data_IF_056352812210
#
_entry.id   IF_056352812210
#
_cell.length_a   1.000
_cell.length_b   1.000
_cell.length_c   1.000
_cell.angle_alpha   90.00
_cell.angle_beta   90.00
_cell.angle_gamma   90.00
#
_symmetry.space_group_name_H-M   'P 1'
#
loop_
_entity.id
_entity.type
_entity.pdbx_description
1 polymer ?
#
# COMPACT_ATOMS: atom_id res chain seq x y z
N UNK A 1 9.87 2.25 47.45
CA UNK A 1 11.28 2.22 47.40
C UNK A 1 11.73 3.47 46.70
N UNK A 2 12.49 4.55 46.41
CA UNK A 2 13.05 5.40 46.11
C UNK A 2 14.10 4.29 45.22
N UNK A 3 13.63 5.10 43.47
CA UNK A 3 14.88 4.17 42.95
C UNK A 3 15.41 5.46 42.50
N UNK A 4 16.89 5.72 42.63
CA UNK A 4 17.66 6.79 41.97
C UNK A 4 17.52 6.80 40.57
N UNK A 5 17.56 8.48 40.35
CA UNK A 5 17.11 8.50 39.05
C UNK A 5 19.08 7.79 38.50
N UNK A 6 18.80 7.40 37.46
CA UNK A 6 20.03 6.73 36.68
C UNK A 6 20.82 7.86 36.53
N UNK A 7 21.90 7.72 36.50
CA UNK A 7 22.87 8.30 36.58
C UNK A 7 23.90 8.10 35.45
N UNK A 8 23.50 9.29 34.02
CA UNK A 8 24.12 9.31 33.00
C UNK A 8 25.47 8.74 32.34
N UNK A 9 25.39 7.93 31.69
CA UNK A 9 26.74 7.25 31.23
C UNK A 9 27.57 8.15 30.56
N UNK A 10 27.03 8.90 30.09
CA UNK A 10 27.40 10.23 28.66
C UNK A 10 27.04 11.35 29.66
N UNK A 11 28.69 12.42 28.89
CA UNK A 11 27.92 13.94 29.25
C UNK A 11 26.38 14.60 28.57
N UNK A 12 26.00 15.59 29.06
CA UNK A 12 25.06 15.71 28.46
C UNK A 12 25.11 16.96 27.46
N UNK A 13 24.25 16.49 26.20
CA UNK A 13 24.51 17.35 24.75
C UNK A 13 24.13 18.83 25.14
N UNK A 14 25.02 19.25 24.37
CA UNK A 14 24.98 20.83 24.26
C UNK A 14 24.11 21.10 23.30
N UNK A 15 23.37 19.92 22.26
CA UNK A 15 22.55 19.82 21.16
C UNK A 15 21.36 20.80 21.51
N UNK A 16 20.86 21.68 20.70
CA UNK A 16 19.52 22.52 20.93
C UNK A 16 18.13 21.66 21.31
N UNK A 17 18.63 20.15 20.61
CA UNK A 17 17.30 19.17 20.95
C UNK A 17 18.27 18.00 22.28
N UNK A 18 19.20 18.23 23.12
CA UNK A 18 19.57 17.51 24.33
C UNK A 18 18.46 16.79 24.92
N UNK A 19 17.24 16.82 25.17
CA UNK A 19 16.61 16.51 25.83
C UNK A 19 15.81 15.05 25.19
N UNK A 20 15.70 15.24 23.83
CA UNK A 20 15.18 14.24 22.95
C UNK A 20 16.48 13.59 22.44
N UNK A 21 17.65 13.86 22.32
CA UNK A 21 18.57 13.24 22.10
C UNK A 21 18.95 12.08 23.42
N UNK A 22 18.84 12.84 25.08
CA UNK A 22 18.90 12.02 26.40
C UNK A 22 17.69 10.76 26.23
N UNK A 23 16.90 11.46 26.00
CA UNK A 23 15.58 9.95 25.58
C UNK A 23 15.92 8.86 24.69
N UNK A 24 16.01 9.46 23.66
CA UNK A 24 16.70 8.20 22.64
C UNK A 24 17.69 7.58 23.28
N UNK A 25 18.69 7.76 23.82
CA UNK A 25 20.30 7.43 24.29
C UNK A 25 19.27 6.21 25.40
N UNK A 26 18.95 6.71 26.33
CA UNK A 26 18.43 6.06 27.15
C UNK A 26 17.25 5.01 26.84
N UNK A 27 17.36 4.75 25.75
CA UNK A 27 15.99 4.21 25.09
C UNK A 27 14.61 3.94 25.17
N UNK A 28 14.40 5.59 25.22
CA UNK A 28 12.79 5.97 25.45
C UNK A 28 12.70 6.55 23.79
N UNK A 29 11.28 7.14 23.21
CA UNK A 29 10.86 7.37 22.29
C UNK A 29 11.06 8.67 21.92
N UNK A 30 10.73 9.24 21.02
CA UNK A 30 11.03 10.85 19.91
C UNK A 30 9.92 11.66 20.55
N UNK A 31 8.67 11.12 21.11
CA UNK A 31 7.78 11.50 21.91
C UNK A 31 7.66 10.77 23.38
N UNK A 32 7.10 12.03 24.25
CA UNK A 32 7.26 11.24 25.79
C UNK A 32 6.23 10.37 25.67
N UNK A 33 6.85 9.51 26.66
CA UNK A 33 5.80 8.04 26.72
C UNK A 33 4.84 8.16 28.31
N UNK A 34 4.02 8.85 27.68
CA UNK A 34 2.52 9.23 28.46
C UNK A 34 1.13 8.42 27.93
N UNK A 35 0.20 8.18 28.78
CA UNK A 35 -0.68 7.33 28.53
C UNK A 35 -1.69 7.70 27.64
N UNK A 36 -2.01 9.00 27.63
CA UNK A 36 -2.53 10.11 26.45
C UNK A 36 -1.83 10.05 25.47
N UNK A 37 -1.31 10.38 25.20
CA UNK A 37 -0.24 9.88 23.73
C UNK A 37 -0.20 8.53 23.45
N UNK A 38 -0.09 7.08 24.09
CA UNK A 38 0.34 5.75 23.41
C UNK A 38 -1.31 5.89 22.93
N UNK A 39 -2.35 6.12 23.80
CA UNK A 39 -3.91 6.06 23.32
C UNK A 39 -4.15 6.84 21.79
N UNK A 40 -3.73 7.61 21.90
CA UNK A 40 -3.75 8.70 20.48
C UNK A 40 -3.00 7.71 19.89
N UNK A 41 -1.89 7.53 19.81
CA UNK A 41 -1.34 6.87 19.16
C UNK A 41 -1.45 5.58 17.93
N UNK A 42 -2.45 4.33 19.33
CA UNK A 42 -3.04 3.82 18.90
C UNK A 42 -4.17 3.70 18.55
N UNK A 43 -4.94 4.55 18.71
CA UNK A 43 -6.02 5.21 18.13
C UNK A 43 -5.90 5.30 16.16
N UNK A 44 -5.17 5.92 16.32
CA UNK A 44 -4.64 6.62 14.96
C UNK A 44 -4.46 5.48 14.39
N UNK A 45 -3.56 4.20 14.80
CA UNK A 45 -3.19 3.26 13.61
C UNK A 45 -4.46 2.39 13.51
N UNK A 46 -5.46 2.04 14.32
CA UNK A 46 -6.84 1.10 14.53
C UNK A 46 -7.19 2.15 13.28
N UNK A 47 -7.46 3.67 13.37
CA UNK A 47 -8.14 4.40 12.35
C UNK A 47 -7.81 3.97 10.88
N UNK A 48 -6.57 3.73 10.84
CA UNK A 48 -5.60 3.94 9.72
C UNK A 48 -5.63 2.39 9.16
N UNK A 49 -5.52 1.56 10.02
CA UNK A 49 -5.45 -0.09 9.63
C UNK A 49 -6.82 -0.12 8.43
N UNK A 50 -7.79 0.34 8.75
CA UNK A 50 -9.15 0.21 7.98
C UNK A 50 -9.54 0.46 6.58
N UNK A 51 -9.13 1.87 5.85
CA UNK A 51 -8.60 2.03 4.56
C UNK A 51 -7.74 1.39 4.30
N UNK A 52 -6.41 1.66 4.96
CA UNK A 52 -5.35 0.70 4.42
C UNK A 52 -5.45 -1.03 3.75
N UNK A 53 -6.52 -1.30 4.40
CA UNK A 53 -6.88 -2.75 4.13
C UNK A 53 -7.47 -2.88 3.15
N UNK A 54 -8.64 -1.94 2.53
CA UNK A 54 -8.85 -1.46 0.85
C UNK A 54 -7.55 -1.23 -0.31
N UNK A 55 -7.15 -0.53 0.62
CA UNK A 55 -5.67 0.07 -0.03
C UNK A 55 -4.69 -1.29 -0.95
N UNK A 56 -4.19 -2.20 0.30
CA UNK A 56 -3.60 -3.09 -0.65
C UNK A 56 -4.27 -4.18 -1.48
N UNK A 57 -5.62 -4.31 -0.89
CA UNK A 57 -6.63 -5.48 -1.77
C UNK A 57 -6.77 -5.12 -3.06
N UNK A 58 -6.68 -2.89 -3.20
CA UNK A 58 -7.44 -2.49 -4.65
C UNK A 58 -5.94 -2.56 -5.47
N UNK A 59 -5.03 -1.77 -4.61
CA UNK A 59 -3.75 -1.85 -5.37
C UNK A 59 -2.99 -3.21 -5.94
N UNK A 60 -3.30 -4.10 -5.73
CA UNK A 60 -3.21 -5.55 -5.89
C UNK A 60 -4.40 -5.99 -7.48
N UNK A 61 -5.18 -5.63 -6.98
CA UNK A 61 -6.61 -5.56 -8.45
C UNK A 61 -5.99 -4.65 -8.86
N UNK A 62 -5.60 -3.72 -9.03
CA UNK A 62 -4.71 -2.56 -10.33
C UNK A 62 -4.11 -3.43 -10.97
N UNK A 63 -2.93 -3.48 -10.41
CA UNK A 63 -1.49 -4.17 -10.48
C UNK A 63 -2.05 -5.56 -11.60
N UNK A 64 -2.96 -6.54 -11.16
CA UNK A 64 -3.12 -8.06 -11.46
C UNK A 64 -4.24 -8.16 -12.59
N UNK A 65 -5.23 -7.06 -12.10
CA UNK A 65 -6.66 -7.18 -13.29
C UNK A 65 -7.12 -6.06 -14.22
N UNK A 66 -6.53 -5.11 -13.36
CA UNK A 66 -6.66 -3.64 -14.42
C UNK A 66 -5.80 -3.49 -15.39
N UNK A 67 -4.61 -3.80 -15.14
CA UNK A 67 -3.35 -4.06 -15.75
C UNK A 67 -3.29 -2.65 -16.71
N UNK A 68 -2.76 -3.00 -17.99
CA UNK A 68 -2.67 -2.29 -19.38
C UNK A 68 -4.45 -1.71 -19.85
N UNK A 69 -5.38 -1.85 -19.11
CA UNK A 69 -6.56 -1.74 -19.38
C UNK A 69 -6.25 0.26 -20.14
N UNK A 70 -6.32 0.64 -21.19
CA UNK A 70 -6.41 1.77 -21.82
C UNK A 70 -7.33 2.71 -21.44
N UNK A 71 -8.47 2.46 -21.08
CA UNK A 71 -9.57 3.68 -20.58
C UNK A 71 -9.99 2.60 -19.05
N UNK A 72 -9.15 3.23 -17.92
CA UNK A 72 -9.57 1.93 -16.40
C UNK A 72 -10.85 3.35 -15.77
N UNK A 73 -11.75 3.44 -16.67
CA UNK A 73 -12.83 4.09 -16.01
C UNK A 73 -13.09 4.13 -14.38
N UNK A 74 -13.11 2.30 -14.01
CA UNK A 74 -13.75 1.34 -12.94
C UNK A 74 -12.43 1.03 -12.57
N UNK A 75 -11.42 1.68 -12.26
CA UNK A 75 -10.25 0.78 -11.66
C UNK A 75 -10.37 0.72 -10.10
N UNK A 76 -11.14 1.48 -9.36
CA UNK A 76 -11.03 1.76 -8.09
C UNK A 76 -12.89 0.86 -7.30
N UNK A 77 -13.02 0.32 -8.56
CA UNK A 77 -14.34 -0.63 -8.11
C UNK A 77 -13.93 -2.23 -8.15
N UNK A 78 -12.77 -2.19 -7.56
CA UNK A 78 -12.13 -3.76 -6.74
C UNK A 78 -13.50 -4.88 -7.05
N UNK A 79 -12.84 -6.16 -7.37
CA UNK A 79 -13.99 -6.92 -7.45
C UNK A 79 -14.11 -7.94 -6.09
N UNK A 80 -14.84 -8.75 -5.84
CA UNK A 80 -15.62 -9.45 -4.46
C UNK A 80 -14.50 -10.30 -4.01
N UNK A 81 -13.48 -11.21 -5.56
CA UNK A 81 -12.53 -11.72 -5.29
C UNK A 81 -11.52 -10.94 -4.03
N UNK A 82 -11.10 -10.08 -4.76
CA UNK A 82 -9.77 -9.42 -4.12
C UNK A 82 -10.24 -8.68 -2.89
N UNK A 83 -11.15 -8.17 -2.55
CA UNK A 83 -12.14 -7.54 -1.48
C UNK A 83 -12.25 -8.62 -0.39
N UNK A 84 -12.53 -9.62 -0.80
CA UNK A 84 -12.33 -11.10 0.22
C UNK A 84 -11.33 -11.95 0.37
N UNK A 85 -10.61 -11.40 -0.17
CA UNK A 85 -9.36 -12.00 -0.36
C UNK A 85 -8.52 -11.91 1.35
N UNK A 86 -7.95 -13.66 1.65
CA UNK A 86 -7.44 -13.49 2.68
C UNK A 86 -6.11 -13.02 2.87
N UNK A 87 -5.92 -12.18 4.12
CA UNK A 87 -4.34 -11.83 3.92
C UNK A 87 -3.63 -12.66 4.68
N UNK A 88 -2.51 -12.76 4.03
CA UNK A 88 -1.25 -13.83 4.43
C UNK A 88 -0.83 -13.39 5.43
N UNK A 89 -0.86 -13.10 6.49
CA UNK A 89 -0.34 -12.65 7.80
C UNK A 89 -1.72 -12.87 8.83
N UNK A 90 -2.42 -12.34 8.67
CA UNK A 90 -3.56 -12.55 10.01
C UNK A 90 -4.74 -13.34 9.57
N UNK A 91 -5.47 -14.15 10.62
CA UNK A 91 -6.23 -15.02 10.66
C UNK A 91 -5.80 -16.64 10.35
N UNK A 92 -6.60 -17.55 10.96
CA UNK A 92 -6.23 -19.34 10.74
C UNK A 92 -5.84 -19.67 9.86
N UNK A 93 -6.00 -18.67 8.60
CA UNK A 93 -5.31 -19.34 7.27
C UNK A 93 -3.80 -18.71 6.34
N UNK A 94 -3.41 -18.17 7.64
CA UNK A 94 -1.90 -17.19 7.11
C UNK A 94 -0.63 -18.02 6.92
N UNK A 95 -0.26 -17.94 5.96
CA UNK A 95 0.94 -18.18 5.91
C UNK A 95 2.30 -17.90 7.06
N UNK A 96 2.02 -16.70 7.38
CA UNK A 96 3.01 -16.29 8.71
C UNK A 96 2.16 -15.49 9.82
N UNK A 97 1.24 -16.11 10.50
CA UNK A 97 0.31 -15.49 11.04
C UNK A 97 1.04 -14.34 12.41
N UNK A 98 1.06 -12.92 11.98
CA UNK A 98 1.55 -12.03 12.64
C UNK A 98 0.88 -11.35 13.88
N UNK A 99 -0.49 -11.48 13.06
CA UNK A 99 -1.28 -10.18 13.88
C UNK A 99 -2.42 -11.66 14.10
N UNK A 100 -2.98 -10.81 15.47
CA UNK A 100 -4.09 -12.06 15.77
C UNK A 100 -5.40 -11.62 15.88
N UNK A 101 -5.65 -10.94 14.78
CA UNK A 101 -6.59 -11.02 14.03
C UNK A 101 -7.31 -11.66 12.97
N UNK A 102 -8.42 -11.06 12.18
CA UNK A 102 -9.43 -11.72 10.90
C UNK A 102 -7.81 -11.71 9.68
N UNK A 103 -7.87 -12.70 8.86
CA UNK A 103 -7.37 -12.53 7.65
C UNK A 103 -8.50 -11.55 6.05
N UNK A 104 -9.84 -11.88 6.79
CA UNK A 104 -10.87 -10.98 5.97
C UNK A 104 -10.89 -10.08 6.21
N UNK A 105 -11.61 -9.47 4.78
CA UNK A 105 -11.63 -7.51 5.39
C UNK A 105 -12.13 -6.93 6.63
N UNK A 106 -11.97 -5.89 7.03
CA UNK A 106 -12.14 -5.21 8.21
C UNK A 106 -14.11 -5.39 8.37
N UNK A 107 -14.78 -5.41 9.34
CA UNK A 107 -16.00 -5.59 9.26
C UNK A 107 -16.61 -4.07 9.02
N UNK A 108 -15.71 -3.20 9.49
CA UNK A 108 -16.07 -1.28 9.20
C UNK A 108 -15.96 -1.48 8.14
N UNK A 109 -14.81 -1.71 7.25
CA UNK A 109 -14.53 -1.59 5.72
C UNK A 109 -15.49 -2.33 4.90
N UNK A 110 -16.13 -3.41 5.57
CA UNK A 110 -16.76 -3.93 4.79
C UNK A 110 -18.72 -3.20 4.63
N UNK A 111 -18.95 -3.09 5.70
CA UNK A 111 -20.30 -2.08 6.54
C UNK A 111 -19.93 -0.89 5.80
N UNK A 112 -18.96 -0.18 5.51
CA UNK A 112 -18.91 0.89 4.38
C UNK A 112 -18.79 0.58 3.52
N UNK A 113 -18.04 -0.30 2.38
CA UNK A 113 -18.19 -0.87 1.16
C UNK A 113 -19.84 -0.78 0.67
N UNK A 114 -20.55 -1.41 1.56
CA UNK A 114 -21.92 -1.64 1.25
C UNK A 114 -22.79 -0.69 1.59
N UNK A 115 -22.88 0.27 2.72
CA UNK A 115 -23.61 1.38 2.85
C UNK A 115 -23.11 2.75 2.53
N UNK A 116 -21.82 3.17 2.39
CA UNK A 116 -21.00 4.38 2.70
C UNK A 116 -21.32 5.05 4.01
N UNK A 117 -21.08 6.31 3.63
CA UNK A 117 -21.37 7.43 4.66
C UNK A 117 -22.93 7.96 4.64
N UNK A 118 -23.50 7.70 3.07
CA UNK A 118 -24.75 7.92 3.08
C UNK A 118 -25.38 6.49 4.18
N UNK A 119 -25.32 6.03 4.87
CA UNK A 119 -26.09 4.14 5.38
C UNK A 119 -26.95 4.05 4.51
N UNK A 120 -26.81 4.45 3.25
CA UNK A 120 -27.95 3.36 2.38
C UNK A 120 -27.52 2.24 1.62
N UNK A 121 -27.74 1.07 0.83
CA UNK A 121 -27.21 -0.02 0.12
C UNK A 121 -27.60 0.78 -1.06
N UNK A 122 -26.94 1.20 -2.24
CA UNK A 122 -26.92 1.73 -3.22
C UNK A 122 -25.83 0.94 -4.10
N UNK A 123 -26.02 1.05 -5.33
CA UNK A 123 -25.54 0.49 -5.96
C UNK A 123 -23.77 1.24 -5.99
N UNK A 124 -22.79 0.59 -6.11
CA UNK A 124 -21.32 1.52 -5.79
C UNK A 124 -20.94 2.45 -6.41
N UNK A 125 -21.29 2.33 -8.27
CA UNK A 125 -21.47 3.17 -8.63
C UNK A 125 -22.01 5.10 -8.56
N UNK A 126 -22.88 4.97 -7.74
CA UNK A 126 -23.48 6.03 -6.99
C UNK A 126 -23.00 6.36 -5.85
N UNK A 127 -22.78 5.27 -5.08
CA UNK A 127 -21.37 5.85 -3.68
C UNK A 127 -20.05 6.54 -4.53
N UNK A 128 -19.52 6.23 -5.63
CA UNK A 128 -17.90 6.83 -6.19
C UNK A 128 -18.84 8.17 -7.17
N UNK A 129 -19.76 8.64 -7.25
CA UNK A 129 -19.97 10.07 -7.99
C UNK A 129 -20.77 10.50 -7.04
N UNK A 130 -21.10 10.02 -5.96
CA UNK A 130 -20.98 11.04 -4.67
C UNK A 130 -19.71 11.71 -3.81
N UNK A 131 -19.03 11.18 -4.18
CA UNK A 131 -17.67 11.12 -3.44
C UNK A 131 -17.80 10.14 -2.10
N UNK A 132 -18.97 9.24 -1.89
CA UNK A 132 -19.22 8.54 -0.19
C UNK A 132 -18.28 6.83 -1.24
N UNK A 133 -17.02 6.92 -0.90
CA UNK A 133 -15.84 6.32 -1.23
C UNK A 133 -14.69 5.86 -0.40
N UNK A 134 -13.69 5.45 -0.52
CA UNK A 134 -12.73 5.30 0.10
C UNK A 134 -11.77 6.17 -1.13
N UNK A 135 -10.74 7.16 -0.54
CA UNK A 135 -10.02 7.71 -1.48
C UNK A 135 -8.52 7.16 -2.00
N UNK A 136 -8.84 6.16 -2.60
CA UNK A 136 -7.74 5.46 -3.45
C UNK A 136 -6.87 6.26 -4.20
N UNK A 137 -6.91 7.07 -4.35
CA UNK A 137 -6.07 8.13 -5.32
C UNK A 137 -4.77 8.56 -4.33
N UNK A 138 -5.06 8.68 -3.46
CA UNK A 138 -4.21 8.78 -2.26
C UNK A 138 -3.09 7.74 -2.22
N UNK A 139 -3.70 6.09 -2.38
CA UNK A 139 -3.23 5.13 -2.39
C UNK A 139 -2.01 5.15 -3.89
N UNK A 140 -2.59 5.47 -4.87
CA UNK A 140 -2.25 5.47 -6.44
C UNK A 140 -1.10 6.93 -6.44
N UNK A 141 -1.06 7.60 -5.51
CA UNK A 141 -0.16 8.81 -5.65
C UNK A 141 1.15 8.70 -4.88
N UNK A 142 1.25 7.75 -3.69
CA UNK A 142 1.96 6.33 -2.93
C UNK A 142 2.74 5.96 -4.16
N UNK A 143 1.99 5.34 -4.68
CA UNK A 143 2.70 4.21 -5.77
C UNK A 143 3.39 5.34 -6.87
N UNK A 144 2.34 6.11 -7.12
CA UNK A 144 3.67 6.72 -8.50
C UNK A 144 4.96 7.40 -7.99
N UNK A 145 4.95 7.86 -6.39
CA UNK A 145 5.78 8.41 -5.85
C UNK A 145 6.73 7.36 -5.98
N UNK A 146 6.69 6.59 -5.28
CA UNK A 146 7.80 4.91 -5.85
C UNK A 146 8.29 4.91 -7.15
N UNK A 147 7.44 4.92 -7.68
CA UNK A 147 7.99 4.72 -9.63
C UNK A 147 8.92 5.70 -9.74
N UNK A 148 8.31 7.22 -9.33
CA UNK A 148 9.61 8.41 -9.79
C UNK A 148 10.77 8.55 -9.13
N UNK A 149 11.04 7.73 -8.00
CA UNK A 149 11.60 7.88 -6.77
C UNK A 149 12.83 6.48 -6.95
N UNK A 150 12.77 6.09 -8.67
CA UNK A 150 13.68 4.93 -8.38
C UNK A 150 15.11 4.85 -7.67
N UNK A 151 15.83 4.13 -7.98
CA UNK A 151 16.90 3.54 -7.39
C UNK A 151 17.30 3.99 -5.71
N UNK A 152 16.34 3.75 -5.17
CA UNK A 152 16.22 3.93 -3.28
C UNK A 152 17.05 3.25 -2.86
N UNK A 153 17.89 3.00 -2.13
CA UNK A 153 18.78 1.76 -1.35
C UNK A 153 19.90 1.21 -2.55
N UNK A 154 19.86 1.34 -3.62
CA UNK A 154 21.07 0.76 -4.59
C UNK A 154 21.97 0.66 -4.17
N UNK A 155 22.75 -0.45 -3.61
CA UNK A 155 22.59 -1.74 -4.44
C UNK A 155 21.86 -2.81 -3.57
N UNK A 156 21.48 -2.43 -2.41
CA UNK A 156 20.50 -3.42 -1.80
C UNK A 156 19.49 -3.42 -1.99
N UNK A 157 18.72 -2.85 -2.85
CA UNK A 157 17.28 -2.86 -3.33
C UNK A 157 17.47 -3.37 -4.81
N UNK A 158 16.91 -4.16 -5.00
CA UNK A 158 17.19 -4.84 -5.99
C UNK A 158 16.07 -5.02 -7.36
N UNK A 159 14.96 -4.13 -6.74
CA UNK A 159 13.34 -3.64 -7.73
C UNK A 159 13.48 -3.75 -8.87
N UNK A 160 14.12 -2.15 -9.08
CA UNK A 160 14.72 -1.82 -9.65
C UNK A 160 15.37 -2.24 -11.14
N UNK A 161 16.17 -1.88 -11.14
CA UNK A 161 17.38 -2.98 -11.55
C UNK A 161 16.79 -4.42 -12.04
N UNK A 162 15.87 -5.01 -11.43
CA UNK A 162 15.26 -6.13 -12.07
C UNK A 162 13.73 -5.47 -13.07
N UNK A 163 13.73 -4.61 -13.05
CA UNK A 163 12.34 -3.93 -13.61
C UNK A 163 13.40 -3.62 -14.89
N UNK A 164 14.28 -3.08 -15.32
CA UNK A 164 15.52 -2.80 -16.20
C UNK A 164 15.79 -3.85 -16.80
N UNK A 165 16.02 -5.36 -16.28
CA UNK A 165 16.62 -6.24 -16.98
C UNK A 165 15.47 -6.87 -18.26
N UNK A 166 16.74 -7.40 -19.36
CA UNK A 166 15.90 -8.26 -20.79
C UNK A 166 14.99 -9.42 -20.11
N UNK A 167 15.27 -9.78 -18.96
CA UNK A 167 14.06 -10.98 -18.34
C UNK A 167 12.59 -10.07 -18.46
N UNK A 168 12.93 -9.33 -17.49
CA UNK A 168 11.47 -8.39 -16.82
C UNK A 168 10.65 -7.67 -18.68
N UNK A 169 11.87 -7.29 -19.67
CA UNK A 169 11.38 -7.19 -20.28
C UNK A 169 10.77 -7.92 -21.75
N UNK A 170 10.95 -9.47 -21.48
CA UNK A 170 10.63 -10.47 -22.06
C UNK A 170 9.42 -11.02 -21.23
N UNK A 171 9.07 -10.61 -20.15
CA UNK A 171 8.05 -10.86 -19.32
C UNK A 171 6.99 -10.37 -19.70
N UNK A 172 7.02 -8.69 -19.91
CA UNK A 172 6.14 -8.22 -20.21
C UNK A 172 5.73 -7.56 -21.27
N UNK A 173 6.46 -8.14 -22.31
CA UNK A 173 6.17 -8.59 -23.66
C UNK A 173 5.26 -9.97 -23.61
N UNK A 174 5.35 -10.70 -23.11
CA UNK A 174 4.36 -11.62 -23.79
C UNK A 174 2.97 -11.39 -22.30
N UNK A 175 3.58 -10.71 -21.74
CA UNK A 175 2.03 -10.23 -20.82
C UNK A 175 1.21 -9.22 -21.42
N UNK A 176 1.32 -8.22 -22.56
CA UNK A 176 0.98 -7.27 -23.11
C UNK A 176 0.46 -7.83 -24.36
N UNK A 177 0.88 -8.78 -24.94
CA UNK A 177 0.55 -9.63 -26.39
C UNK A 177 -0.37 -10.36 -25.69
N UNK A 178 -0.38 -10.77 -24.71
CA UNK A 178 -1.48 -11.58 -24.17
C UNK A 178 -2.44 -11.21 -23.76
N UNK A 179 -2.63 -10.13 -22.97
CA UNK A 179 -3.61 -9.16 -22.64
C UNK A 179 -3.99 -8.57 -23.94
N UNK A 180 -3.50 -7.77 -24.96
CA UNK A 180 -4.35 -7.42 -26.17
C UNK A 180 -4.58 -8.72 -27.40
N UNK A 181 -4.56 -9.79 -26.92
CA UNK A 181 -4.63 -10.62 -28.16
C UNK A 181 -6.06 -10.63 -28.63
N UNK A 182 -6.68 -10.00 -28.49
CA UNK A 182 -8.05 -9.79 -29.00
C UNK A 182 -8.31 -8.50 -29.50
N UNK A 183 -7.26 -7.64 -29.68
CA UNK A 183 -7.20 -5.97 -29.48
C UNK A 183 -6.10 -5.71 -30.65
N UNK A 184 -6.55 -6.07 -31.77
CA UNK A 184 -5.01 -5.66 -32.90
C UNK A 184 -4.74 -3.68 -33.07
N UNK A 185 -5.60 -3.31 -32.72
CA UNK A 185 -5.43 -1.68 -32.28
C UNK A 185 -4.13 -1.19 -31.34
N UNK A 186 -4.22 -1.83 -30.14
CA UNK A 186 -3.42 -1.70 -29.26
C UNK A 186 -2.45 -2.53 -29.16
N UNK A 187 -2.36 -3.92 -29.74
CA UNK A 187 -1.27 -4.59 -30.67
C UNK A 187 -0.54 -3.59 -31.42
N UNK A 188 -1.10 -3.17 -32.99
CA UNK A 188 -0.45 -2.19 -33.01
C UNK A 188 0.06 -0.95 -32.63
N UNK A 189 -0.56 -0.38 -31.57
CA UNK A 189 -0.20 0.38 -30.75
C UNK A 189 1.32 0.21 -30.02
N UNK A 190 1.65 -0.90 -29.56
CA UNK A 190 2.78 -1.42 -28.79
C UNK A 190 4.07 -1.67 -29.77
N UNK A 191 3.70 -2.12 -31.50
CA UNK A 191 4.82 -2.56 -32.02
C UNK A 191 4.94 -0.75 -32.28
N UNK A 192 4.62 -0.07 -32.25
CA UNK A 192 5.12 1.54 -32.66
C UNK A 192 5.43 2.48 -31.54
N UNK A 193 5.37 1.78 -30.21
CA UNK A 193 5.84 2.71 -29.22
C UNK A 193 5.84 1.45 -28.06
N UNK A 194 6.92 0.46 -28.24
CA UNK A 194 6.89 -0.33 -27.09
C UNK A 194 7.52 0.23 -25.74
N UNK A 195 7.77 0.87 -25.54
CA UNK A 195 8.41 1.60 -24.15
C UNK A 195 7.34 2.14 -23.39
N UNK A 196 6.39 2.70 -24.14
CA UNK A 196 5.05 2.88 -23.50
C UNK A 196 4.57 2.52 -22.59
N UNK A 197 4.63 1.09 -23.39
CA UNK A 197 3.65 0.03 -22.83
C UNK A 197 4.42 -0.90 -21.50
N UNK A 198 5.88 -0.70 -21.76
CA UNK A 198 6.69 -1.19 -20.95
C UNK A 198 6.82 -0.59 -19.26
N UNK A 199 6.75 0.46 -19.60
CA UNK A 199 6.39 1.60 -18.69
C UNK A 199 5.22 1.80 -17.63
N UNK A 200 4.09 1.31 -18.90
CA UNK A 200 2.79 0.85 -17.94
C UNK A 200 3.05 0.14 -17.16
N UNK A 201 3.60 -1.32 -17.44
CA UNK A 201 3.89 -2.63 -17.00
C UNK A 201 4.83 -2.51 -15.56
N UNK A 202 5.81 -1.74 -15.66
CA UNK A 202 6.45 -1.40 -14.72
C UNK A 202 5.65 -0.39 -13.40
N UNK A 203 4.68 0.20 -13.97
CA UNK A 203 3.82 0.81 -13.03
C UNK A 203 2.64 -0.33 -12.15
N UNK A 204 2.09 -0.87 -13.10
CA UNK A 204 1.19 -1.96 -13.21
C UNK A 204 2.43 -2.80 -11.27
N UNK A 205 3.21 -2.83 -11.82
CA UNK A 205 4.30 -4.09 -11.12
C UNK A 205 5.08 -2.68 -9.49
N UNK A 206 4.76 -1.65 -9.53
CA UNK A 206 4.69 -0.90 -8.61
C UNK A 206 3.05 -0.70 -7.74
N UNK A 207 2.27 -0.60 -8.16
CA UNK A 207 1.02 -1.00 -7.68
C UNK A 207 1.19 -2.33 -6.47
N UNK A 208 1.37 -3.39 -7.17
CA UNK A 208 1.80 -4.90 -6.37
C UNK A 208 2.11 -4.94 -5.65
N UNK A 209 3.56 -3.94 -6.01
CA UNK A 209 5.08 -3.68 -4.92
C UNK A 209 4.44 -3.09 -3.51
N UNK A 210 3.52 -2.09 -3.52
CA UNK A 210 2.82 -0.80 -2.60
C UNK A 210 2.10 -1.94 -2.14
N UNK A 211 1.15 -2.59 -2.59
CA UNK A 211 0.29 -3.69 -2.15
C UNK A 211 0.75 -4.97 -1.33
N UNK A 212 1.25 -5.26 -2.04
CA UNK A 212 2.64 -6.13 -0.93
C UNK A 212 2.75 -5.52 0.34
N UNK A 213 3.32 -4.65 0.31
CA UNK A 213 3.78 -3.86 1.65
C UNK A 213 2.66 -3.60 2.58
N UNK A 214 1.64 -3.00 1.79
CA UNK A 214 0.29 -2.45 2.55
C UNK A 214 -0.11 -3.75 3.48
N UNK A 215 0.00 -4.83 1.81
CA UNK A 215 -0.80 -6.28 3.25
C UNK A 215 -0.15 -6.80 4.75
N UNK A 216 1.14 -6.47 4.87
CA UNK A 216 1.79 -6.79 5.99
C UNK A 216 1.70 -5.58 7.30
N UNK A 217 1.61 -4.13 6.68
CA UNK A 217 1.61 -3.00 7.53
C UNK A 217 -0.27 -2.83 8.12
#
# INVERSE_FOLDING_TARGET
MNMSAPQSKIPPSNHPFAEIIHRLEAGGAMLPDTPENLMQIIGLYKAYAVPMDFYWRDLLYIGEQVFLNPLPFFKFFISDEYLQRENHYAGDNADLRIWRGRGTVHPELEAFIKKGELKQGLPRLFHHLWHDRINMEFAEECMRSMLWHRNMYAPVNQFDPYLDSDEYRANADRAIRAYFKGNPLMLGLYKVFPEMFLEQCRQASYYANLGLFWEVM
#
